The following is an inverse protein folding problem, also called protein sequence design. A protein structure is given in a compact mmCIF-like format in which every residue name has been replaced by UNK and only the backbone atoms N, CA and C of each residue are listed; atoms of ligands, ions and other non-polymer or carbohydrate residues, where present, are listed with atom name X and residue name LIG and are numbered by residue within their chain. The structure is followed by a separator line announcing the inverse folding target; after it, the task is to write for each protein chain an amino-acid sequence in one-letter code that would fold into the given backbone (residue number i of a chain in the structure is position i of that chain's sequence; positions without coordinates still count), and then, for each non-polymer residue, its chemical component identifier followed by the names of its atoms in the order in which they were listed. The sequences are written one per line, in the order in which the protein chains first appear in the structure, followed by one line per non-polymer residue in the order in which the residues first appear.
data_IF_645787979737
#
_entry.id   IF_645787979737
#
_cell.length_a   1.000
_cell.length_b   1.000
_cell.length_c   1.000
_cell.angle_alpha   90.00
_cell.angle_beta   90.00
_cell.angle_gamma   90.00
#
_symmetry.space_group_name_H-M   'P 1'
#
loop_
_entity.id
_entity.type
_entity.pdbx_description
1 polymer ?
2 polymer ?
#
# COMPACT_ATOMS: atom_id res chain seq x y z
N UNK A 1 -17.07 -15.91 9.72
CA UNK A 1 -16.60 -14.69 10.39
C UNK A 1 -16.04 -13.72 9.36
N UNK A 2 -15.84 -12.46 9.76
CA UNK A 2 -15.30 -11.45 8.87
C UNK A 2 -13.81 -11.67 8.60
N UNK A 3 -13.18 -12.57 9.36
CA UNK A 3 -11.77 -12.88 9.22
C UNK A 3 -11.56 -14.38 9.04
N UNK A 4 -10.52 -14.71 8.25
CA UNK A 4 -10.11 -16.06 7.96
C UNK A 4 -8.67 -15.99 7.44
N UNK A 5 -7.99 -17.13 7.40
CA UNK A 5 -6.60 -17.16 6.95
C UNK A 5 -6.49 -16.71 5.50
N UNK A 6 -5.44 -15.93 5.20
CA UNK A 6 -5.13 -15.46 3.85
C UNK A 6 -6.28 -14.74 3.13
N UNK A 7 -7.31 -14.28 3.84
CA UNK A 7 -8.40 -13.56 3.17
C UNK A 7 -7.84 -12.36 2.41
N UNK A 8 -6.78 -11.75 2.94
CA UNK A 8 -6.15 -10.61 2.31
C UNK A 8 -5.50 -11.09 1.02
N UNK A 9 -4.73 -12.17 1.09
CA UNK A 9 -4.02 -12.70 -0.05
C UNK A 9 -4.99 -13.07 -1.16
N UNK A 10 -6.02 -13.88 -0.85
CA UNK A 10 -6.93 -14.31 -1.90
C UNK A 10 -7.60 -13.10 -2.54
N UNK A 11 -7.72 -12.00 -1.77
CA UNK A 11 -8.20 -10.74 -2.31
C UNK A 11 -7.26 -10.25 -3.40
N UNK A 12 -5.96 -10.12 -3.10
CA UNK A 12 -4.97 -9.59 -4.05
C UNK A 12 -4.81 -10.49 -5.26
N UNK A 13 -5.20 -11.76 -5.12
CA UNK A 13 -5.20 -12.70 -6.24
C UNK A 13 -6.43 -12.48 -7.12
N UNK A 14 -7.30 -11.55 -6.72
CA UNK A 14 -8.50 -11.20 -7.46
C UNK A 14 -8.45 -9.74 -7.94
N UNK A 15 -7.56 -8.92 -7.39
CA UNK A 15 -7.47 -7.51 -7.74
C UNK A 15 -6.79 -7.30 -9.09
N UNK A 16 -7.07 -6.15 -9.70
CA UNK A 16 -6.46 -5.73 -10.95
C UNK A 16 -5.70 -4.41 -10.73
N UNK A 17 -4.88 -4.02 -11.70
CA UNK A 17 -4.02 -2.85 -11.61
C UNK A 17 -4.79 -1.52 -11.69
N UNK A 18 -6.03 -1.46 -11.22
CA UNK A 18 -6.82 -0.24 -11.34
C UNK A 18 -7.87 -0.10 -10.23
N UNK A 19 -8.32 1.12 -10.02
CA UNK A 19 -9.18 1.53 -8.91
C UNK A 19 -10.49 0.76 -8.80
N UNK A 20 -10.91 0.01 -9.82
CA UNK A 20 -12.15 -0.74 -9.73
C UNK A 20 -12.12 -1.70 -8.54
N UNK A 21 -11.40 -2.82 -8.70
CA UNK A 21 -11.25 -3.78 -7.63
C UNK A 21 -10.36 -3.25 -6.51
N UNK A 22 -9.41 -2.37 -6.85
CA UNK A 22 -8.49 -1.81 -5.86
C UNK A 22 -9.26 -0.98 -4.83
N UNK A 23 -10.09 -0.03 -5.29
CA UNK A 23 -10.84 0.79 -4.36
C UNK A 23 -11.86 -0.06 -3.61
N UNK A 24 -12.47 -1.03 -4.29
CA UNK A 24 -13.46 -1.88 -3.64
C UNK A 24 -12.81 -2.67 -2.50
N UNK A 25 -11.64 -3.28 -2.76
CA UNK A 25 -10.91 -4.02 -1.75
C UNK A 25 -10.38 -3.09 -0.66
N UNK A 26 -10.11 -1.83 -1.00
CA UNK A 26 -9.64 -0.87 -0.02
C UNK A 26 -10.74 -0.59 0.99
N UNK A 27 -11.97 -0.39 0.50
CA UNK A 27 -13.11 -0.10 1.33
C UNK A 27 -13.40 -1.28 2.26
N UNK A 28 -13.16 -2.51 1.81
CA UNK A 28 -13.27 -3.66 2.70
C UNK A 28 -12.29 -3.48 3.86
N UNK A 29 -11.02 -3.20 3.55
CA UNK A 29 -10.02 -3.02 4.60
C UNK A 29 -10.40 -1.84 5.49
N UNK A 30 -10.90 -0.74 4.89
CA UNK A 30 -11.29 0.43 5.66
C UNK A 30 -12.46 0.09 6.58
N UNK A 31 -13.19 -1.00 6.32
CA UNK A 31 -14.21 -1.50 7.25
C UNK A 31 -13.60 -2.46 8.28
N UNK A 32 -12.40 -2.99 8.02
CA UNK A 32 -11.68 -3.80 9.01
C UNK A 32 -10.88 -2.92 9.97
N UNK A 33 -11.34 -1.68 10.20
CA UNK A 33 -10.63 -0.68 10.98
C UNK A 33 -10.26 -1.17 12.37
N UNK A 34 -11.04 -2.10 12.93
CA UNK A 34 -10.80 -2.66 14.26
C UNK A 34 -9.53 -3.51 14.25
N UNK A 35 -9.28 -4.15 13.10
CA UNK A 35 -8.29 -5.18 12.92
C UNK A 35 -7.09 -4.69 12.11
N UNK A 36 -7.02 -3.38 11.89
CA UNK A 36 -6.02 -2.73 11.06
C UNK A 36 -4.59 -3.24 11.29
N UNK A 37 -4.09 -3.37 12.54
CA UNK A 37 -2.75 -3.88 12.76
C UNK A 37 -2.65 -5.35 12.36
N UNK A 38 -3.71 -6.12 12.52
CA UNK A 38 -3.71 -7.53 12.13
C UNK A 38 -3.62 -7.65 10.61
N UNK A 39 -4.47 -6.92 9.87
CA UNK A 39 -4.46 -6.98 8.42
C UNK A 39 -3.14 -6.41 7.88
N UNK A 40 -2.55 -5.44 8.58
CA UNK A 40 -1.28 -4.86 8.16
C UNK A 40 -0.16 -5.89 8.23
N UNK A 41 -0.13 -6.72 9.28
CA UNK A 41 0.89 -7.74 9.36
C UNK A 41 0.67 -8.78 8.28
N UNK A 42 -0.58 -9.07 7.91
CA UNK A 42 -0.83 -9.98 6.80
C UNK A 42 -0.40 -9.35 5.48
N UNK A 43 -0.57 -8.03 5.33
CA UNK A 43 -0.21 -7.34 4.10
C UNK A 43 1.29 -7.43 3.85
N UNK A 44 2.11 -7.06 4.83
CA UNK A 44 3.55 -7.16 4.67
C UNK A 44 3.95 -8.60 4.36
N UNK A 45 3.43 -9.58 5.10
CA UNK A 45 3.82 -10.96 4.86
C UNK A 45 3.42 -11.40 3.45
N UNK A 46 2.24 -10.99 2.99
CA UNK A 46 1.75 -11.38 1.68
C UNK A 46 2.75 -11.00 0.60
N UNK A 47 3.12 -9.71 0.54
CA UNK A 47 4.06 -9.23 -0.47
C UNK A 47 5.51 -9.61 -0.18
N UNK A 48 5.88 -9.80 1.08
CA UNK A 48 7.20 -10.31 1.43
C UNK A 48 7.43 -11.73 0.89
N UNK A 49 6.36 -12.50 0.65
CA UNK A 49 6.50 -13.82 0.06
C UNK A 49 6.94 -13.70 -1.39
N UNK A 50 7.96 -14.43 -1.82
CA UNK A 50 8.31 -14.55 -3.22
C UNK A 50 7.43 -15.58 -3.92
N UNK A 51 6.51 -16.21 -3.18
CA UNK A 51 5.53 -17.10 -3.76
C UNK A 51 4.58 -16.31 -4.67
N UNK A 52 4.78 -14.99 -4.71
CA UNK A 52 4.04 -14.08 -5.57
C UNK A 52 5.01 -13.16 -6.30
N UNK A 53 4.68 -12.83 -7.56
CA UNK A 53 5.53 -12.03 -8.44
C UNK A 53 5.30 -10.53 -8.29
N UNK A 54 6.14 -9.73 -8.97
CA UNK A 54 6.10 -8.28 -8.90
C UNK A 54 4.71 -7.74 -9.27
N UNK A 55 3.97 -8.45 -10.13
CA UNK A 55 2.62 -8.07 -10.50
C UNK A 55 1.72 -8.07 -9.27
N UNK A 56 1.82 -9.10 -8.44
CA UNK A 56 1.05 -9.23 -7.22
C UNK A 56 1.40 -8.11 -6.24
N UNK A 57 2.69 -7.79 -6.14
CA UNK A 57 3.15 -6.70 -5.29
C UNK A 57 2.60 -5.37 -5.79
N UNK A 58 2.45 -5.22 -7.11
CA UNK A 58 1.95 -3.98 -7.68
C UNK A 58 0.47 -3.76 -7.36
N UNK A 59 -0.33 -4.83 -7.32
CA UNK A 59 -1.74 -4.72 -6.94
C UNK A 59 -1.83 -4.25 -5.50
N UNK A 60 -1.24 -5.01 -4.59
CA UNK A 60 -1.20 -4.65 -3.18
C UNK A 60 -0.59 -3.26 -2.93
N UNK A 61 0.33 -2.81 -3.79
CA UNK A 61 0.89 -1.48 -3.70
C UNK A 61 -0.20 -0.43 -3.94
N UNK A 62 -1.02 -0.60 -4.99
CA UNK A 62 -2.12 0.30 -5.27
C UNK A 62 -3.19 0.19 -4.19
N UNK A 63 -3.43 -1.02 -3.70
CA UNK A 63 -4.41 -1.25 -2.65
C UNK A 63 -4.03 -0.47 -1.41
N UNK A 64 -2.76 -0.57 -1.00
CA UNK A 64 -2.30 0.16 0.16
C UNK A 64 -2.54 1.64 -0.05
N UNK A 65 -2.20 2.15 -1.24
CA UNK A 65 -2.30 3.57 -1.55
C UNK A 65 -3.69 4.11 -1.25
N UNK A 66 -4.75 3.45 -1.74
CA UNK A 66 -6.09 3.96 -1.52
C UNK A 66 -6.57 3.73 -0.08
N UNK A 67 -6.10 2.65 0.55
CA UNK A 67 -6.46 2.37 1.95
C UNK A 67 -5.91 3.45 2.86
N UNK A 68 -4.61 3.75 2.77
CA UNK A 68 -4.01 4.73 3.65
C UNK A 68 -4.60 6.12 3.41
N UNK A 69 -4.94 6.42 2.14
CA UNK A 69 -5.57 7.68 1.80
C UNK A 69 -6.92 7.85 2.49
N UNK A 70 -7.78 6.84 2.41
CA UNK A 70 -9.10 6.94 3.03
C UNK A 70 -8.98 7.00 4.55
N UNK A 71 -8.03 6.23 5.12
CA UNK A 71 -7.84 6.21 6.56
C UNK A 71 -7.40 7.59 7.05
N UNK A 72 -6.48 8.21 6.31
CA UNK A 72 -6.05 9.58 6.53
C UNK A 72 -7.21 10.56 6.47
N UNK A 73 -8.18 10.29 5.58
CA UNK A 73 -9.31 11.18 5.37
C UNK A 73 -10.23 11.27 6.57
N UNK A 74 -10.94 10.17 6.85
CA UNK A 74 -11.93 10.14 7.90
C UNK A 74 -11.30 10.19 9.28
N UNK A 75 -10.96 9.03 9.84
CA UNK A 75 -10.42 8.93 11.20
C UNK A 75 -9.82 7.57 11.50
N UNK A 76 -9.58 6.73 10.49
CA UNK A 76 -9.07 5.38 10.70
C UNK A 76 -7.56 5.42 10.87
N UNK A 77 -7.05 6.24 11.81
CA UNK A 77 -5.62 6.41 11.98
C UNK A 77 -4.92 5.07 12.20
N UNK A 78 -5.65 4.07 12.69
CA UNK A 78 -5.09 2.76 12.91
C UNK A 78 -4.57 2.16 11.60
N UNK A 79 -5.21 2.47 10.47
CA UNK A 79 -4.81 1.89 9.19
C UNK A 79 -3.61 2.60 8.59
N UNK A 80 -3.62 3.94 8.55
CA UNK A 80 -2.50 4.66 7.98
C UNK A 80 -1.25 4.42 8.83
N UNK A 81 -1.42 4.23 10.14
CA UNK A 81 -0.32 3.89 11.02
C UNK A 81 0.09 2.44 10.84
N UNK A 82 -0.88 1.51 10.81
CA UNK A 82 -0.55 0.10 10.73
C UNK A 82 0.14 -0.22 9.41
N UNK A 83 -0.24 0.44 8.31
CA UNK A 83 0.46 0.26 7.05
C UNK A 83 1.73 1.11 7.03
N UNK A 84 1.69 2.32 7.60
CA UNK A 84 2.86 3.17 7.64
C UNK A 84 4.00 2.54 8.43
N UNK A 85 3.68 1.79 9.49
CA UNK A 85 4.70 1.18 10.33
C UNK A 85 5.53 0.16 9.53
N UNK A 86 4.90 -0.55 8.61
CA UNK A 86 5.59 -1.57 7.81
C UNK A 86 6.07 -0.99 6.47
N UNK A 87 5.48 0.13 6.03
CA UNK A 87 5.72 0.69 4.71
C UNK A 87 7.21 0.94 4.46
N UNK A 88 7.97 1.38 5.45
CA UNK A 88 9.38 1.67 5.27
C UNK A 88 10.12 0.42 4.79
N UNK A 89 10.06 -0.67 5.57
CA UNK A 89 10.71 -1.91 5.20
C UNK A 89 10.05 -2.49 3.96
N UNK A 90 8.72 -2.66 4.00
CA UNK A 90 7.96 -3.27 2.93
C UNK A 90 8.25 -2.61 1.58
N UNK A 91 7.96 -1.32 1.42
CA UNK A 91 8.18 -0.65 0.15
C UNK A 91 9.67 -0.71 -0.20
N UNK A 92 10.53 -0.65 0.83
CA UNK A 92 11.95 -0.74 0.64
C UNK A 92 12.34 -2.05 -0.03
N UNK A 93 11.62 -3.15 0.26
CA UNK A 93 11.86 -4.44 -0.37
C UNK A 93 11.27 -4.50 -1.78
N UNK A 94 10.15 -3.81 -2.03
CA UNK A 94 9.55 -3.82 -3.36
C UNK A 94 10.54 -3.25 -4.37
N UNK A 95 11.26 -2.20 -3.98
CA UNK A 95 12.29 -1.62 -4.82
C UNK A 95 13.40 -2.63 -5.14
N UNK A 96 13.48 -3.75 -4.42
CA UNK A 96 14.57 -4.71 -4.58
C UNK A 96 14.17 -5.85 -5.52
N UNK A 97 12.91 -5.88 -5.94
CA UNK A 97 12.42 -6.89 -6.86
C UNK A 97 11.72 -6.27 -8.07
N UNK A 98 11.36 -4.99 -8.00
CA UNK A 98 10.73 -4.31 -9.12
C UNK A 98 11.77 -3.94 -10.18
N UNK A 99 11.37 -4.00 -11.45
CA UNK A 99 12.15 -3.48 -12.56
C UNK A 99 12.12 -1.96 -12.47
N UNK A 100 13.06 -1.27 -13.12
CA UNK A 100 13.17 0.17 -12.99
C UNK A 100 11.85 0.86 -13.31
N UNK A 101 11.08 0.31 -14.25
CA UNK A 101 9.79 0.87 -14.61
C UNK A 101 8.77 0.79 -13.47
N UNK A 102 8.65 -0.36 -12.81
CA UNK A 102 7.73 -0.47 -11.70
C UNK A 102 8.25 0.33 -10.50
N UNK A 103 9.57 0.39 -10.31
CA UNK A 103 10.16 1.23 -9.27
C UNK A 103 9.76 2.69 -9.46
N UNK A 104 9.77 3.19 -10.69
CA UNK A 104 9.33 4.55 -10.98
C UNK A 104 7.85 4.75 -10.65
N UNK A 105 7.00 3.77 -11.00
CA UNK A 105 5.57 3.85 -10.70
C UNK A 105 5.34 3.84 -9.20
N UNK A 106 6.03 2.95 -8.50
CA UNK A 106 5.95 2.86 -7.05
C UNK A 106 6.39 4.19 -6.44
N UNK A 107 7.52 4.73 -6.92
CA UNK A 107 8.04 5.99 -6.43
C UNK A 107 7.00 7.10 -6.56
N UNK A 108 6.27 7.15 -7.68
CA UNK A 108 5.24 8.15 -7.86
C UNK A 108 4.15 7.98 -6.81
N UNK A 109 3.68 6.75 -6.61
CA UNK A 109 2.66 6.48 -5.60
C UNK A 109 3.17 6.91 -4.23
N UNK A 110 4.44 6.61 -3.92
CA UNK A 110 5.04 7.01 -2.66
C UNK A 110 5.09 8.54 -2.56
N UNK A 111 5.46 9.22 -3.65
CA UNK A 111 5.50 10.68 -3.65
C UNK A 111 4.10 11.25 -3.44
N UNK A 112 3.10 10.73 -4.15
CA UNK A 112 1.74 11.20 -4.03
C UNK A 112 1.25 11.05 -2.58
N UNK A 113 1.67 9.99 -1.89
CA UNK A 113 1.31 9.78 -0.50
C UNK A 113 2.02 10.79 0.39
N UNK A 114 3.30 11.05 0.13
CA UNK A 114 4.07 12.06 0.84
C UNK A 114 3.45 13.44 0.67
N UNK A 115 3.05 13.80 -0.55
CA UNK A 115 2.41 15.08 -0.82
C UNK A 115 1.07 15.18 -0.09
N UNK A 116 0.29 14.09 -0.07
CA UNK A 116 -0.94 14.04 0.72
C UNK A 116 -0.65 13.92 2.22
N UNK A 117 0.62 13.77 2.62
CA UNK A 117 1.00 13.73 4.03
C UNK A 117 0.31 12.58 4.77
N UNK A 118 -0.03 11.52 4.04
CA UNK A 118 -0.75 10.38 4.58
C UNK A 118 -0.06 9.81 5.82
N UNK A 119 1.22 9.44 5.71
CA UNK A 119 2.01 9.02 6.85
C UNK A 119 2.60 10.23 7.57
N UNK A 120 3.09 10.04 8.79
CA UNK A 120 3.78 11.10 9.50
C UNK A 120 5.08 11.38 8.76
N UNK A 121 5.53 12.64 8.75
CA UNK A 121 6.75 12.99 8.04
C UNK A 121 7.93 12.17 8.59
N UNK A 122 7.83 11.69 9.83
CA UNK A 122 8.84 10.80 10.39
C UNK A 122 8.85 9.48 9.64
N UNK A 123 7.68 8.82 9.57
CA UNK A 123 7.50 7.57 8.84
C UNK A 123 7.85 7.75 7.37
N UNK A 124 7.58 8.94 6.81
CA UNK A 124 7.97 9.24 5.46
C UNK A 124 9.49 9.12 5.30
N UNK A 125 10.28 9.69 6.22
CA UNK A 125 11.73 9.60 6.11
C UNK A 125 12.21 8.16 6.20
N UNK A 126 11.51 7.32 6.98
CA UNK A 126 11.80 5.89 7.02
C UNK A 126 11.58 5.26 5.64
N UNK A 127 10.44 5.55 5.00
CA UNK A 127 10.16 5.05 3.66
C UNK A 127 11.16 5.60 2.64
N UNK A 128 11.46 6.89 2.73
CA UNK A 128 12.37 7.56 1.81
C UNK A 128 13.76 6.93 1.86
N UNK A 129 14.36 6.85 3.05
CA UNK A 129 15.72 6.35 3.16
C UNK A 129 15.77 4.86 2.81
N UNK A 130 14.68 4.14 3.05
CA UNK A 130 14.58 2.72 2.74
C UNK A 130 14.57 2.50 1.23
N UNK A 131 13.70 3.23 0.52
CA UNK A 131 13.65 3.17 -0.94
C UNK A 131 14.94 3.75 -1.52
N UNK A 132 15.54 4.73 -0.84
CA UNK A 132 16.81 5.30 -1.26
C UNK A 132 17.91 4.24 -1.16
N UNK A 133 17.94 3.48 -0.06
CA UNK A 133 18.89 2.38 0.06
C UNK A 133 18.61 1.32 -1.01
N UNK A 134 17.32 1.16 -1.38
CA UNK A 134 16.90 0.18 -2.37
C UNK A 134 17.04 0.70 -3.80
N UNK A 135 17.70 1.85 -3.99
CA UNK A 135 18.06 2.31 -5.33
C UNK A 135 19.14 1.41 -5.92
N UNK A 136 19.70 0.52 -5.09
CA UNK A 136 20.75 -0.41 -5.48
C UNK A 136 22.06 0.29 -5.84
N UNK A 137 22.14 1.60 -5.56
CA UNK A 137 23.34 2.38 -5.74
C UNK A 137 23.34 3.52 -4.72
N UNK A 138 24.52 4.07 -4.42
CA UNK A 138 24.66 5.07 -3.37
C UNK A 138 25.80 6.04 -3.71
N UNK B 1 -12.18 -5.50 -13.20
CA UNK B 1 -12.08 -4.58 -14.35
C UNK B 1 -10.87 -3.69 -14.21
N UNK B 2 -10.37 -3.15 -15.33
CA UNK B 2 -9.20 -2.28 -15.33
C UNK B 2 -9.47 -0.97 -16.07
N UNK B 3 -10.28 -0.08 -15.48
CA UNK B 3 -10.50 1.26 -16.01
C UNK B 3 -9.28 2.13 -15.79
N UNK B 4 -9.34 3.40 -16.22
CA UNK B 4 -8.28 4.37 -16.06
C UNK B 4 -7.91 4.55 -14.59
N UNK B 5 -6.65 4.92 -14.33
CA UNK B 5 -6.18 5.08 -12.95
C UNK B 5 -4.98 6.02 -12.87
N UNK B 6 -5.03 6.93 -11.89
CA UNK B 6 -3.97 7.87 -11.55
C UNK B 6 -4.04 8.08 -10.04
N UNK B 7 -3.07 7.57 -9.27
CA UNK B 7 -3.08 7.57 -7.81
C UNK B 7 -3.22 8.93 -7.13
N UNK B 8 -3.15 10.03 -7.90
CA UNK B 8 -3.29 11.38 -7.36
C UNK B 8 -4.75 11.84 -7.42
N UNK B 9 -5.61 11.08 -8.09
CA UNK B 9 -7.01 11.41 -8.27
C UNK B 9 -7.97 10.91 -7.18
N UNK B 10 -7.79 9.71 -6.60
CA UNK B 10 -8.76 9.14 -5.67
C UNK B 10 -8.75 9.84 -4.32
N UNK B 11 -9.74 9.46 -3.50
CA UNK B 11 -10.03 9.97 -2.16
C UNK B 11 -8.80 10.26 -1.30
N UNK B 12 -8.97 11.19 -0.34
CA UNK B 12 -7.96 11.58 0.64
C UNK B 12 -8.63 12.26 1.83
N UNK B 13 -9.75 12.93 1.57
CA UNK B 13 -10.63 13.49 2.61
C UNK B 13 -12.08 13.39 2.10
N UNK B 14 -12.57 12.19 1.79
CA UNK B 14 -13.88 11.98 1.19
C UNK B 14 -15.02 12.15 2.20
N UNK B 15 -14.76 11.88 3.48
CA UNK B 15 -15.75 11.95 4.53
C UNK B 15 -15.06 11.87 5.88
N UNK B 16 -15.77 12.28 6.95
CA UNK B 16 -15.32 12.05 8.31
C UNK B 16 -15.64 10.60 8.70
#
# INVERSE_FOLDING_TARGET
MAFSSEQFTTKLNTLEDSQESISSASKWLLLQYRDAPKVAEMWKEYMLRPSVNTRRKLLGLYLMNHVVQQAKGQKIIQFQDSFGKVAAEVLGRINQEFPRDLKKKLSRVVNILKERNIFSKQVVNDIERSLAAALEHHHHHH
TSPSYSPTSPSYSPTS
#
